data_IF_541938539180
#
_entry.id   IF_541938539180
#
_cell.length_a   1.000
_cell.length_b   1.000
_cell.length_c   1.000
_cell.angle_alpha   90.00
_cell.angle_beta   90.00
_cell.angle_gamma   90.00
#
_symmetry.space_group_name_H-M   'P 1'
#
loop_
_entity.id
_entity.type
_entity.pdbx_description
1 polymer ?
#
# COMPACT_ATOMS: atom_id res chain seq x y z
N UNK A 1 0.29 -21.96 -38.43
CA UNK A 1 -0.37 -20.85 -37.28
C UNK A 1 0.59 -19.98 -36.95
N UNK A 2 0.19 -18.37 -36.98
CA UNK A 2 1.13 -17.73 -36.93
C UNK A 2 0.59 -17.04 -35.18
N UNK A 3 1.62 -17.65 -34.32
CA UNK A 3 1.16 -17.37 -32.66
C UNK A 3 1.76 -16.11 -32.70
N UNK A 4 0.45 -14.97 -32.81
CA UNK A 4 0.48 -13.92 -32.19
C UNK A 4 0.75 -12.96 -31.02
N UNK A 5 2.03 -12.97 -30.67
CA UNK A 5 2.98 -12.59 -29.25
C UNK A 5 1.98 -11.19 -29.15
N UNK A 6 0.60 -11.51 -28.55
CA UNK A 6 0.07 -10.06 -28.10
C UNK A 6 0.77 -10.23 -26.49
N UNK A 7 2.09 -9.68 -26.37
CA UNK A 7 2.19 -9.13 -24.66
C UNK A 7 1.16 -8.12 -24.35
N UNK A 8 0.14 -8.61 -23.62
CA UNK A 8 -0.96 -7.50 -22.34
C UNK A 8 0.20 -7.35 -21.44
N UNK A 9 0.22 -6.06 -20.73
CA UNK A 9 0.76 -5.97 -19.65
C UNK A 9 -0.50 -5.93 -18.95
N UNK A 10 -0.52 -6.91 -18.03
CA UNK A 10 -1.37 -6.80 -16.87
C UNK A 10 -0.45 -6.41 -15.45
N UNK A 11 -1.41 -5.26 -14.42
CA UNK A 11 -0.38 -4.66 -13.58
C UNK A 11 -1.53 -5.10 -12.47
N UNK A 12 -2.15 -5.98 -12.44
CA UNK A 12 -2.60 -6.14 -11.14
C UNK A 12 -1.99 -7.32 -10.58
N UNK A 13 -0.66 -7.64 -11.45
CA UNK A 13 0.48 -8.84 -10.28
C UNK A 13 0.83 -8.15 -9.96
N UNK A 14 1.32 -6.65 -9.74
CA UNK A 14 1.98 -5.66 -9.14
C UNK A 14 1.56 -5.21 -7.96
N UNK A 15 0.37 -4.64 -8.00
CA UNK A 15 -0.78 -4.30 -7.37
C UNK A 15 -0.91 -4.23 -5.80
N UNK A 16 -0.23 -5.28 -5.02
CA UNK A 16 0.09 -5.76 -3.97
C UNK A 16 1.74 -4.69 -3.05
N UNK A 17 2.16 -5.25 -3.69
CA UNK A 17 3.55 -4.33 -3.49
C UNK A 17 4.12 -3.00 -3.59
N UNK A 18 3.41 -2.94 -5.22
CA UNK A 18 3.26 -1.78 -5.38
C UNK A 18 2.61 -0.09 -4.72
N UNK A 19 1.56 -0.97 -4.11
CA UNK A 19 0.57 -0.20 -3.38
C UNK A 19 1.58 -0.09 -1.98
N UNK A 20 1.96 -0.66 -1.47
CA UNK A 20 2.29 -0.90 -0.36
C UNK A 20 3.69 0.15 -0.49
N UNK A 21 4.80 -0.15 -1.27
CA UNK A 21 5.98 0.70 -1.66
C UNK A 21 4.88 2.61 -2.21
N UNK A 22 3.97 2.62 -2.55
CA UNK A 22 3.67 3.68 -3.26
C UNK A 22 3.47 4.52 -1.69
N UNK A 23 1.90 3.89 -0.94
CA UNK A 23 1.79 4.07 0.41
C UNK A 23 2.81 4.71 1.30
N UNK A 24 4.08 3.68 1.08
CA UNK A 24 5.08 4.09 2.20
C UNK A 24 5.92 5.28 1.84
N UNK A 25 5.74 5.46 0.64
CA UNK A 25 7.02 6.85 0.12
C UNK A 25 6.08 7.73 0.39
N UNK A 26 4.76 7.96 0.20
CA UNK A 26 3.88 9.06 0.01
C UNK A 26 3.69 9.15 1.59
N UNK A 27 3.49 8.46 2.54
CA UNK A 27 3.18 8.56 3.92
C UNK A 27 4.68 9.09 4.75
N UNK A 28 5.61 8.69 4.22
CA UNK A 28 6.97 9.15 5.00
C UNK A 28 7.24 10.67 4.23
N UNK A 29 6.76 10.99 3.24
CA UNK A 29 7.03 12.32 2.96
C UNK A 29 5.82 13.39 3.65
N UNK A 30 4.90 12.91 3.31
CA UNK A 30 3.69 13.60 3.97
C UNK A 30 3.94 13.97 5.95
N UNK A 31 3.90 12.44 6.14
CA UNK A 31 3.88 12.58 7.78
C UNK A 31 5.46 13.56 8.66
N UNK A 32 6.63 12.81 7.79
CA UNK A 32 8.05 13.81 8.45
C UNK A 32 8.17 15.02 7.92
N UNK A 33 7.47 15.25 6.89
CA UNK A 33 7.91 16.85 6.57
C UNK A 33 6.64 17.84 7.24
N UNK A 34 5.43 16.96 7.42
CA UNK A 34 4.33 17.81 8.67
C UNK A 34 5.03 17.96 9.68
N UNK A 35 5.28 16.92 10.28
CA UNK A 35 6.05 16.70 11.64
C UNK A 35 7.49 18.07 11.95
N UNK A 36 8.30 17.91 10.86
CA UNK A 36 9.20 18.84 11.18
C UNK A 36 8.67 20.32 10.62
N UNK A 37 7.97 20.71 9.42
CA UNK A 37 7.33 21.77 9.32
C UNK A 37 6.58 22.38 11.21
N UNK A 38 5.82 21.43 11.68
CA UNK A 38 4.70 21.81 12.92
C UNK A 38 6.17 22.49 14.51
N UNK A 39 6.86 21.28 13.77
CA UNK A 39 8.21 21.81 15.38
C UNK A 39 9.06 22.67 14.82
N UNK A 40 9.43 23.15 13.56
CA UNK A 40 9.71 24.34 12.88
C UNK A 40 8.58 25.72 13.01
N UNK A 41 7.86 25.78 12.83
CA UNK A 41 6.63 26.81 13.38
C UNK A 41 6.43 26.90 14.92
N UNK A 42 6.86 26.41 15.59
CA UNK A 42 6.87 26.24 17.11
C UNK A 42 8.38 26.76 17.52
N UNK A 43 9.10 27.64 16.40
CA UNK A 43 10.22 28.03 17.11
C UNK A 43 11.29 27.69 17.80
N UNK A 44 11.13 26.25 17.45
CA UNK A 44 12.01 25.45 18.20
C UNK A 44 13.94 25.57 17.33
N UNK A 45 14.57 25.26 17.81
CA UNK A 45 16.05 25.36 17.37
C UNK A 45 16.42 24.56 15.90
N UNK A 46 17.15 24.78 15.33
CA UNK A 46 17.61 23.67 13.93
C UNK A 46 18.17 22.41 14.51
N UNK A 47 18.88 22.15 15.70
CA UNK A 47 18.79 21.00 16.03
C UNK A 47 18.03 20.10 16.22
N UNK A 48 16.69 20.66 17.14
CA UNK A 48 15.52 19.88 17.85
C UNK A 48 15.07 19.24 16.52
N UNK A 49 14.60 20.13 15.36
CA UNK A 49 13.96 20.27 14.03
C UNK A 49 14.58 18.36 13.84
N UNK A 50 16.34 18.82 13.53
CA UNK A 50 16.58 18.13 13.00
C UNK A 50 16.82 16.03 13.71
N UNK A 51 16.85 16.19 15.08
CA UNK A 51 16.33 15.24 16.02
C UNK A 51 15.13 14.59 16.35
N UNK A 52 14.14 15.67 15.73
CA UNK A 52 12.69 14.81 15.29
C UNK A 52 12.58 14.07 14.17
N UNK A 53 13.24 15.05 13.17
CA UNK A 53 13.11 14.38 11.90
C UNK A 53 14.16 12.89 11.48
N UNK A 54 14.94 12.78 12.46
CA UNK A 54 15.05 11.28 12.23
C UNK A 54 15.08 10.55 13.44
N UNK A 55 14.23 10.98 14.34
CA UNK A 55 13.01 10.38 15.42
C UNK A 55 11.56 10.04 14.52
N UNK A 56 11.34 10.99 14.00
CA UNK A 56 10.42 10.31 12.95
C UNK A 56 10.12 9.56 11.90
N UNK A 57 11.13 9.80 11.57
CA UNK A 57 11.55 8.52 10.52
C UNK A 57 11.90 7.43 10.56
N UNK A 58 12.80 6.98 11.98
CA UNK A 58 12.94 6.01 12.14
C UNK A 58 11.59 5.27 12.75
N UNK A 59 10.86 5.99 13.95
CA UNK A 59 9.47 5.59 14.67
C UNK A 59 8.51 5.51 13.33
N UNK A 60 8.29 5.80 11.94
CA UNK A 60 7.50 5.68 11.38
C UNK A 60 7.53 4.56 10.53
N UNK A 61 9.17 4.61 10.48
CA UNK A 61 9.22 3.66 9.08
C UNK A 61 8.94 2.00 10.14
N UNK A 62 8.99 2.34 11.21
CA UNK A 62 9.22 0.80 12.08
C UNK A 62 7.72 0.37 12.10
N UNK A 63 6.75 1.60 12.58
CA UNK A 63 5.49 1.62 12.54
C UNK A 63 4.24 0.83 11.39
N UNK A 64 5.01 1.66 10.19
CA UNK A 64 5.04 1.22 8.70
C UNK A 64 5.26 -0.13 8.79
N UNK A 65 6.37 -0.76 8.71
CA UNK A 65 6.42 -2.19 8.93
C UNK A 65 6.51 -3.19 9.32
N UNK A 66 5.61 -2.88 10.76
CA UNK A 66 5.10 -3.54 11.71
C UNK A 66 3.19 -3.33 11.53
N UNK A 67 2.69 -2.46 11.01
CA UNK A 67 1.23 -2.30 10.46
C UNK A 67 1.73 -3.02 9.38
N UNK A 68 2.10 -3.37 8.15
CA UNK A 68 1.66 -3.86 7.30
C UNK A 68 2.30 -5.06 7.01
N UNK A 69 3.18 -5.67 8.19
CA UNK A 69 3.40 -7.13 8.51
C UNK A 69 1.97 -7.92 8.77
N UNK A 70 1.54 -6.83 10.13
CA UNK A 70 0.36 -7.42 10.99
C UNK A 70 -0.77 -7.48 10.18
N UNK A 71 -1.74 -6.44 9.49
CA UNK A 71 -2.08 -6.39 7.99
C UNK A 71 -1.97 -7.54 7.36
N UNK A 72 -1.02 -7.76 6.79
CA UNK A 72 -1.02 -8.84 6.02
C UNK A 72 -0.87 -10.30 6.84
N UNK A 73 -0.48 -10.57 7.37
CA UNK A 73 -0.36 -11.53 8.24
C UNK A 73 -1.55 -11.96 8.87
N UNK A 74 -2.61 -11.13 9.27
CA UNK A 74 -3.93 -11.18 9.68
C UNK A 74 -4.55 -11.68 8.66
N UNK A 75 -4.52 -11.33 7.07
CA UNK A 75 -5.22 -11.70 5.66
C UNK A 75 -4.83 -13.00 5.44
N UNK A 76 -3.04 -13.26 6.18
CA UNK A 76 -2.77 -14.76 5.48
C UNK A 76 -3.30 -16.12 6.15
N UNK A 77 -3.75 -15.37 7.67
CA UNK A 77 -4.31 -16.62 8.58
C UNK A 77 -5.79 -16.52 8.50
N UNK A 78 -6.89 -15.62 7.60
CA UNK A 78 -7.93 -16.09 7.29
C UNK A 78 -7.71 -16.78 5.89
N UNK A 79 -6.43 -16.17 5.39
CA UNK A 79 -7.13 -17.17 3.85
C UNK A 79 -6.73 -18.44 4.26
N UNK A 80 -5.82 -19.19 5.32
CA UNK A 80 -5.43 -19.82 5.66
C UNK A 80 -6.47 -20.91 5.98
N UNK A 81 -7.19 -20.28 6.98
CA UNK A 81 -8.53 -21.12 7.93
C UNK A 81 -9.59 -21.43 6.75
N UNK A 82 -9.86 -20.23 5.70
CA UNK A 82 -10.91 -20.52 4.92
C UNK A 82 -10.35 -21.67 3.61
N UNK A 83 -9.13 -22.13 3.56
CA UNK A 83 -8.87 -22.95 3.23
C UNK A 83 -9.13 -24.46 4.06
N UNK A 84 -8.76 -24.65 5.17
CA UNK A 84 -8.58 -25.60 5.70
C UNK A 84 -10.27 -25.68 6.20
N UNK A 85 -11.24 -25.09 6.48
CA UNK A 85 -12.53 -25.29 6.19
C UNK A 85 -12.96 -25.76 5.16
N UNK A 86 -12.61 -25.36 3.94
CA UNK A 86 -12.82 -26.01 2.90
C UNK A 86 -12.56 -27.18 2.48
N UNK A 87 -11.13 -27.73 2.54
CA UNK A 87 -10.69 -28.71 2.68
C UNK A 87 -11.58 -29.68 3.81
N UNK A 88 -12.31 -29.36 5.09
CA UNK A 88 -12.90 -30.39 5.23
C UNK A 88 -14.42 -30.23 5.10
N UNK A 89 -15.23 -29.53 4.13
CA UNK A 89 -16.42 -29.52 4.05
C UNK A 89 -16.33 -29.90 2.37
N UNK A 90 -15.08 -30.88 1.28
CA UNK A 90 -14.85 -31.58 1.04
C UNK A 90 -14.52 -32.71 0.91
N UNK A 91 -14.61 -32.76 2.19
CA UNK A 91 -14.02 -34.76 2.64
C UNK A 91 -15.62 -34.60 3.20
N UNK A 92 -16.38 -34.17 3.66
CA UNK A 92 -17.61 -34.38 4.72
C UNK A 92 -18.81 -34.11 3.30
N UNK A 93 -19.05 -33.64 2.77
CA UNK A 93 -20.30 -33.23 1.77
C UNK A 93 -19.50 -33.26 0.18
N UNK A 94 -19.28 -33.86 -0.60
CA UNK A 94 -18.55 -33.98 -1.81
C UNK A 94 -19.52 -33.35 -2.87
N UNK A 95 -20.80 -33.59 -2.69
CA UNK A 95 -21.65 -33.79 -3.56
C UNK A 95 -22.40 -32.19 -3.34
N UNK A 96 -22.39 -32.32 -2.22
CA UNK A 96 -22.33 -30.76 -1.77
C UNK A 96 -21.81 -29.29 -2.58
N UNK A 97 -20.49 -29.66 -2.03
CA UNK A 97 -20.08 -28.83 -2.85
C UNK A 97 -19.29 -28.98 -4.33
N UNK A 98 -19.68 -30.02 -5.07
CA UNK A 98 -19.68 -30.32 -6.44
C UNK A 98 -20.88 -29.45 -6.50
N UNK A 99 -21.83 -29.33 -5.92
CA UNK A 99 -23.16 -28.82 -6.94
C UNK A 99 -23.24 -27.11 -6.66
N UNK A 100 -22.01 -26.59 -5.16
CA UNK A 100 -21.70 -25.85 -5.36
C UNK A 100 -20.78 -24.78 -6.44
N UNK A 101 -19.60 -25.39 -6.52
CA UNK A 101 -19.03 -25.11 -7.92
C UNK A 101 -19.79 -25.18 -8.88
N UNK A 102 -20.36 -26.24 -9.58
CA UNK A 102 -21.02 -25.72 -10.33
C UNK A 102 -22.13 -24.30 -10.34
N UNK A 103 -22.91 -24.40 -9.20
CA UNK A 103 -24.34 -22.99 -9.58
C UNK A 103 -22.89 -21.85 -9.32
N UNK A 104 -21.56 -21.61 -9.12
CA UNK A 104 -20.90 -20.57 -9.10
C UNK A 104 -20.76 -20.17 -10.75
N UNK A 105 -20.47 -21.55 -11.75
CA UNK A 105 -20.22 -21.61 -12.52
C UNK A 105 -21.68 -20.99 -13.51
N UNK A 106 -22.63 -21.42 -13.15
CA UNK A 106 -23.93 -20.81 -13.58
C UNK A 106 -24.08 -19.23 -13.25
N UNK A 107 -24.27 -18.79 -12.16
CA UNK A 107 -23.83 -17.70 -11.68
C UNK A 107 -23.06 -17.04 -12.83
N UNK A 108 -21.64 -17.48 -13.14
CA UNK A 108 -20.82 -16.49 -14.16
C UNK A 108 -21.48 -16.53 -15.75
N UNK A 109 -22.45 -17.42 -15.89
CA UNK A 109 -23.20 -17.15 -16.89
C UNK A 109 -23.21 -19.05 -18.38
N UNK A 110 -22.45 -19.69 -17.12
CA UNK A 110 -22.34 -21.01 -18.23
C UNK A 110 -23.77 -21.91 -18.18
N UNK A 111 -24.08 -22.88 -19.32
CA UNK A 111 -25.63 -23.49 -18.97
C UNK A 111 -25.46 -24.22 -17.92
N UNK A 112 -26.42 -24.76 -17.31
CA UNK A 112 -26.30 -25.99 -16.20
C UNK A 112 -25.40 -26.95 -17.06
N UNK A 113 -25.93 -27.73 -17.95
CA UNK A 113 -25.25 -28.66 -18.54
C UNK A 113 -23.46 -28.49 -18.44
N UNK A 114 -23.55 -27.56 -19.02
CA UNK A 114 -21.61 -27.12 -19.23
C UNK A 114 -21.22 -27.10 -17.75
N UNK A 115 -21.81 -26.51 -16.76
CA UNK A 115 -21.39 -26.01 -15.51
C UNK A 115 -21.52 -27.30 -14.43
N UNK A 116 -22.02 -28.48 -14.76
CA UNK A 116 -21.37 -29.87 -14.13
C UNK A 116 -20.79 -30.51 -14.79
N UNK A 117 -20.36 -30.27 -16.35
CA UNK A 117 -19.29 -30.55 -16.69
C UNK A 117 -17.81 -30.33 -16.26
N UNK A 118 -17.86 -28.53 -16.05
CA UNK A 118 -16.67 -28.19 -15.61
C UNK A 118 -16.42 -28.23 -13.97
N UNK A 119 -17.70 -28.32 -13.16
CA UNK A 119 -16.97 -28.69 -12.14
C UNK A 119 -16.83 -29.99 -11.59
N UNK A 120 -17.45 -30.98 -12.36
CA UNK A 120 -16.35 -32.39 -12.51
C UNK A 120 -15.11 -32.56 -12.61
N UNK A 121 -14.82 -31.62 -13.92
CA UNK A 121 -13.59 -31.91 -14.33
C UNK A 121 -12.45 -31.30 -13.55
N UNK A 122 -13.19 -29.87 -13.06
CA UNK A 122 -12.11 -29.13 -12.30
C UNK A 122 -12.07 -29.62 -11.04
N UNK A 123 -13.44 -30.25 -10.27
CA UNK A 123 -12.69 -31.30 -8.62
C UNK A 123 -12.23 -31.99 -9.13
N UNK A 124 -12.55 -33.13 -10.17
CA UNK A 124 -11.41 -34.17 -10.45
C UNK A 124 -9.79 -33.98 -10.02
N UNK A 125 -9.30 -32.55 -11.03
CA UNK A 125 -8.27 -32.25 -10.85
C UNK A 125 -7.47 -31.86 -9.96
N UNK A 126 -8.09 -30.61 -9.35
CA UNK A 126 -7.98 -30.23 -7.90
C UNK A 126 -8.93 -29.66 -7.40
N UNK A 127 -10.03 -30.28 -6.48
CA UNK A 127 -11.62 -29.39 -6.11
C UNK A 127 -10.73 -27.90 -5.01
N UNK A 128 -9.87 -28.45 -3.84
CA UNK A 128 -9.06 -27.32 -3.34
C UNK A 128 -9.22 -26.03 -3.92
N UNK A 129 -8.07 -26.14 -5.26
CA UNK A 129 -7.30 -25.10 -5.95
C UNK A 129 -8.97 -24.49 -6.61
N UNK A 130 -9.86 -25.31 -7.29
CA UNK A 130 -10.74 -24.48 -7.85
C UNK A 130 -11.94 -24.11 -7.05
N UNK A 131 -11.80 -24.40 -5.76
CA UNK A 131 -13.00 -23.28 -4.75
C UNK A 131 -12.20 -22.84 -3.84
N UNK A 132 -10.78 -22.35 -4.06
CA UNK A 132 -10.18 -21.15 -3.38
C UNK A 132 -9.90 -20.18 -4.50
N UNK A 133 -10.34 -20.26 -5.46
CA UNK A 133 -9.93 -19.56 -7.13
C UNK A 133 -11.36 -19.10 -6.94
N UNK A 134 -12.20 -19.95 -7.22
CA UNK A 134 -13.69 -19.45 -7.89
C UNK A 134 -14.53 -18.96 -6.95
N UNK A 135 -14.73 -19.49 -5.62
CA UNK A 135 -15.52 -19.42 -4.75
C UNK A 135 -14.52 -18.53 -3.44
N UNK A 136 -13.30 -18.91 -3.07
CA UNK A 136 -12.95 -17.82 -2.22
C UNK A 136 -12.20 -16.87 -2.97
N UNK A 137 -11.70 -16.82 -3.82
CA UNK A 137 -10.91 -15.50 -4.48
C UNK A 137 -9.31 -15.65 -4.26
N UNK A 138 -9.14 -16.54 -3.78
CA UNK A 138 -7.58 -16.87 -3.44
C UNK A 138 -6.52 -17.77 -4.27
N UNK A 139 -6.11 -16.82 -5.03
CA UNK A 139 -5.21 -17.30 -6.61
C UNK A 139 -3.48 -16.90 -5.95
N UNK A 140 -2.95 -18.13 -6.35
CA UNK A 140 -1.34 -17.85 -6.27
C UNK A 140 -0.65 -16.08 -6.63
N UNK A 141 -1.10 -15.16 -7.44
CA UNK A 141 -0.71 -13.99 -7.74
C UNK A 141 -1.36 -13.11 -6.62
N UNK A 142 -2.42 -13.47 -5.67
CA UNK A 142 -3.37 -12.75 -4.76
C UNK A 142 -2.32 -13.47 -3.17
N UNK A 143 -1.63 -14.09 -3.26
CA UNK A 143 -1.20 -14.65 -2.13
C UNK A 143 -0.12 -13.75 -1.18
N UNK A 144 -0.73 -13.78 -0.09
CA UNK A 144 -0.11 -12.41 1.34
C UNK A 144 0.87 -12.87 1.42
N UNK A 145 2.12 -11.87 1.08
CA UNK A 145 3.46 -11.72 1.79
C UNK A 145 3.76 -10.95 2.87
N UNK A 146 3.69 -10.92 3.88
CA UNK A 146 3.78 -10.25 5.11
C UNK A 146 5.50 -9.47 4.87
N UNK A 147 6.09 -10.44 5.06
CA UNK A 147 7.23 -9.53 5.21
C UNK A 147 7.90 -8.77 3.92
N UNK A 148 7.49 -9.48 2.78
CA UNK A 148 7.79 -8.32 1.49
C UNK A 148 6.89 -7.00 1.56
N UNK A 149 5.51 -7.42 1.77
CA UNK A 149 4.53 -5.91 2.17
C UNK A 149 5.56 -5.25 3.36
N UNK A 150 5.89 -5.68 4.55
CA UNK A 150 6.37 -4.87 5.30
C UNK A 150 7.85 -4.21 5.10
N UNK A 151 9.28 -5.02 4.72
CA UNK A 151 10.25 -4.89 4.27
C UNK A 151 9.92 -3.57 2.76
N UNK A 152 9.06 -3.55 1.97
CA UNK A 152 9.00 -2.80 1.33
C UNK A 152 8.16 -1.61 1.17
N UNK A 153 7.42 -1.30 2.26
CA UNK A 153 6.81 -0.21 2.82
C UNK A 153 7.67 0.57 3.51
N UNK A 154 8.78 -0.20 4.73
CA UNK A 154 9.71 0.78 5.27
C UNK A 154 10.71 1.15 4.54
N UNK A 155 11.14 0.66 3.64
CA UNK A 155 12.29 1.03 2.96
C UNK A 155 11.64 2.25 2.02
N UNK A 156 10.08 2.12 1.61
CA UNK A 156 10.04 3.20 0.25
C UNK A 156 9.64 4.50 1.57
N UNK A 157 9.08 4.48 2.59
CA UNK A 157 8.77 5.17 3.39
C UNK A 157 10.36 5.71 4.26
N UNK A 158 11.45 5.34 4.62
CA UNK A 158 12.65 5.48 4.62
C UNK A 158 13.05 6.47 3.55
N UNK A 159 13.11 6.20 2.17
CA UNK A 159 13.32 6.96 1.09
C UNK A 159 12.72 8.45 0.95
N UNK A 160 10.75 7.68 1.36
CA UNK A 160 10.54 9.29 1.30
C UNK A 160 10.91 10.29 2.62
N UNK A 161 11.16 9.86 3.59
CA UNK A 161 11.80 10.55 4.84
C UNK A 161 13.15 11.34 4.36
N UNK A 162 13.39 10.66 3.82
CA UNK A 162 14.68 11.55 3.42
C UNK A 162 15.04 12.85 2.46
N UNK A 163 13.74 13.05 1.86
CA UNK A 163 13.40 14.65 1.43
C UNK A 163 13.63 15.17 2.26
N UNK A 164 12.74 15.22 3.45
CA UNK A 164 12.45 16.37 4.67
C UNK A 164 13.96 16.57 5.21
N UNK A 165 14.65 15.26 5.53
CA UNK A 165 16.01 15.12 6.23
C UNK A 165 16.83 16.32 5.21
N UNK A 166 17.10 15.76 4.20
CA UNK A 166 17.95 16.53 3.30
C UNK A 166 17.30 17.59 3.27
N UNK A 167 16.96 18.02 3.15
CA UNK A 167 16.29 19.44 3.75
C UNK A 167 16.76 20.14 4.59
N UNK A 168 16.22 19.63 5.61
CA UNK A 168 17.07 20.07 6.91
C UNK A 168 18.42 20.65 6.97
N UNK A 169 18.97 19.52 6.29
CA UNK A 169 20.67 19.85 6.08
C UNK A 169 21.32 20.29 5.05
N UNK A 170 20.67 21.24 4.54
CA UNK A 170 21.06 22.11 3.26
C UNK A 170 20.68 23.18 2.94
N UNK A 171 19.21 23.71 4.51
CA UNK A 171 18.61 25.02 4.22
C UNK A 171 19.00 25.87 5.73
N UNK A 172 19.10 27.21 4.94
CA UNK A 172 19.32 27.73 6.19
C UNK A 172 18.60 28.44 7.09
N UNK A 173 18.48 27.90 8.61
CA UNK A 173 17.44 28.56 9.26
C UNK A 173 16.42 29.25 9.10
N UNK A 174 16.81 30.41 8.25
CA UNK A 174 15.94 31.67 7.63
C UNK A 174 14.62 31.02 7.25
N UNK A 175 15.23 29.86 6.09
CA UNK A 175 14.13 29.46 5.15
C UNK A 175 13.67 27.94 5.55
N UNK A 176 14.00 27.18 6.31
CA UNK A 176 14.01 25.88 6.75
C UNK A 176 12.52 25.76 7.04
N UNK A 177 11.70 26.59 7.50
CA UNK A 177 9.78 25.93 7.61
C UNK A 177 9.46 26.21 6.00
N UNK A 178 9.66 27.00 5.55
CA UNK A 178 9.06 26.96 3.78
C UNK A 178 9.92 26.36 2.65
N UNK A 179 11.06 26.21 2.90
CA UNK A 179 11.70 25.65 2.35
C UNK A 179 11.63 24.09 2.24
N UNK A 180 11.54 23.57 3.43
CA UNK A 180 11.42 21.91 3.67
C UNK A 180 9.70 21.45 3.07
N UNK A 181 8.62 22.70 3.70
CA UNK A 181 7.79 22.80 3.21
C UNK A 181 7.03 22.71 1.49
N UNK A 182 8.47 23.62 0.90
CA UNK A 182 7.90 23.69 -0.88
C UNK A 182 8.89 22.16 -1.13
N UNK A 183 10.13 21.28 -0.65
CA UNK A 183 10.58 20.44 -1.35
C UNK A 183 9.50 19.29 -0.91
N UNK A 184 8.49 19.05 0.31
CA UNK A 184 8.20 17.82 0.67
C UNK A 184 6.66 17.92 -0.52
N UNK A 185 6.28 19.16 -0.91
CA UNK A 185 5.08 19.32 -1.62
C UNK A 185 5.88 19.08 -3.53
N UNK A 186 7.02 19.45 -3.49
CA UNK A 186 7.67 18.86 -4.67
C UNK A 186 8.09 17.75 -4.87
N UNK A 187 8.49 16.77 -3.48
CA UNK A 187 8.80 15.54 -3.68
C UNK A 187 7.52 14.56 -3.44
N UNK A 188 6.11 15.01 -2.85
CA UNK A 188 5.01 14.32 -3.47
C UNK A 188 4.28 14.39 -4.73
N UNK A 189 4.43 15.89 -5.20
CA UNK A 189 4.63 15.64 -6.85
C UNK A 189 5.00 14.79 -7.57
N UNK A 190 6.10 14.45 -7.78
CA UNK A 190 7.20 13.71 -8.45
C UNK A 190 6.91 12.08 -7.72
N UNK A 191 6.46 11.88 -6.35
CA UNK A 191 6.03 10.19 -6.37
C UNK A 191 4.48 10.04 -6.45
N UNK A 192 3.63 10.79 -6.44
CA UNK A 192 2.51 10.63 -6.91
C UNK A 192 2.52 10.70 -8.92
N UNK A 193 3.28 11.23 -9.55
CA UNK A 193 4.10 11.03 -10.68
C UNK A 193 4.14 9.37 -11.04
N UNK A 194 5.12 9.03 -10.46
CA UNK A 194 5.57 7.98 -10.51
C UNK A 194 4.66 6.45 -10.71
N UNK A 195 3.69 7.01 -9.05
CA UNK A 195 3.35 6.10 -8.58
C UNK A 195 1.99 5.72 -9.33
N UNK A 196 1.37 6.70 -10.14
CA UNK A 196 0.38 6.73 -11.29
C UNK A 196 0.75 6.54 -12.54
N UNK A 197 2.10 6.34 -13.01
CA UNK A 197 2.83 6.12 -14.09
C UNK A 197 3.01 4.24 -13.67
N UNK A 198 2.99 4.11 -12.91
CA UNK A 198 3.64 2.78 -12.53
C UNK A 198 1.95 1.90 -12.34
N UNK A 199 0.88 2.54 -12.04
CA UNK A 199 -0.38 2.42 -11.61
C UNK A 199 -1.43 2.28 -12.94
N UNK A 200 -0.42 3.11 -14.03
CA UNK A 200 -1.43 3.03 -15.82
C UNK A 200 -2.42 4.06 -15.67
N UNK A 201 -2.62 4.58 -14.55
CA UNK A 201 -3.59 5.95 -14.22
C UNK A 201 -2.65 7.37 -14.56
N UNK A 202 -3.58 8.23 -14.59
CA UNK A 202 -2.78 9.81 -15.21
C UNK A 202 -2.04 10.19 -13.89
N UNK A 203 -0.68 10.51 -14.71
CA UNK A 203 0.43 11.47 -13.54
C UNK A 203 -0.16 12.22 -13.13
N UNK A 204 -0.86 13.30 -13.98
CA UNK A 204 -1.56 14.29 -13.43
C UNK A 204 -2.76 14.51 -12.29
N UNK A 205 -3.05 13.33 -12.65
CA UNK A 205 -4.67 13.13 -11.63
C UNK A 205 -3.89 12.78 -10.10
N UNK A 206 -2.99 11.62 -10.27
CA UNK A 206 -2.15 11.38 -8.97
C UNK A 206 -1.27 12.28 -8.42
N UNK A 207 -0.55 12.74 -9.31
CA UNK A 207 0.70 14.10 -8.54
C UNK A 207 -0.22 15.26 -8.07
N UNK A 208 -1.39 15.60 -8.48
CA UNK A 208 -2.46 16.44 -7.96
C UNK A 208 -3.05 16.21 -6.30
N UNK A 209 -3.48 14.99 -6.47
CA UNK A 209 -3.90 14.25 -4.99
C UNK A 209 -3.16 14.21 -4.22
N UNK A 210 -2.05 13.59 -4.60
CA UNK A 210 -1.19 13.74 -3.07
C UNK A 210 -0.85 14.47 -2.66
N UNK A 211 -0.42 15.76 -3.57
CA UNK A 211 0.52 17.27 -2.95
C UNK A 211 -0.76 17.97 -2.49
N UNK A 212 -2.49 18.08 -3.11
CA UNK A 212 -3.30 18.20 -1.96
C UNK A 212 -3.25 18.00 -0.59
N UNK A 213 -3.50 16.80 -0.73
CA UNK A 213 -3.30 16.50 0.80
C UNK A 213 -2.20 16.61 1.67
N UNK A 214 -1.23 16.36 1.37
CA UNK A 214 -0.09 16.75 1.80
C UNK A 214 0.20 18.37 2.21
N UNK A 215 -0.07 19.13 1.37
CA UNK A 215 -0.39 20.19 1.50
C UNK A 215 -1.59 20.52 2.81
N UNK A 216 -1.98 20.39 3.11
CA UNK A 216 -3.35 20.51 3.82
C UNK A 216 -2.80 19.74 5.05
N UNK A 217 -2.39 18.79 5.19
CA UNK A 217 -1.84 17.95 6.23
C UNK A 217 -0.04 19.18 7.19
N UNK A 218 0.45 19.65 6.00
CA UNK A 218 1.80 20.38 6.40
C UNK A 218 1.17 21.28 7.30
N UNK A 219 0.08 21.85 6.60
CA UNK A 219 -0.26 23.58 7.02
C UNK A 219 -0.79 23.60 8.10
N UNK A 220 -1.89 22.43 8.55
CA UNK A 220 -2.69 21.95 9.88
C UNK A 220 -1.25 21.88 10.89
N UNK A 221 -0.16 21.06 10.88
CA UNK A 221 0.72 20.96 11.47
C UNK A 221 1.61 22.43 11.79
N UNK A 222 1.92 23.20 10.70
CA UNK A 222 2.69 24.16 10.59
C UNK A 222 1.17 24.91 12.11
N UNK A 223 0.15 24.93 11.83
CA UNK A 223 -0.85 25.98 12.13
C UNK A 223 -1.04 25.10 13.88
N UNK A 224 -0.90 23.90 14.19
CA UNK A 224 -1.04 23.26 15.75
C UNK A 224 0.44 23.73 16.61
N UNK A 225 1.62 23.53 15.39
CA UNK A 225 2.82 23.43 16.15
C UNK A 225 3.13 25.40 16.25
N UNK A 226 2.56 26.72 15.78
CA UNK A 226 2.62 27.85 15.83
C UNK A 226 2.46 27.89 17.67
N UNK A 227 1.17 27.51 17.80
CA UNK A 227 0.48 27.57 18.90
C UNK A 227 1.49 27.36 20.23
N UNK A 228 2.59 26.52 20.15
CA UNK A 228 3.39 26.06 21.44
C UNK A 228 4.63 27.23 21.58
N UNK A 229 4.90 27.89 20.54
CA UNK A 229 5.89 29.14 20.48
C UNK A 229 6.96 28.86 21.52
N UNK A 230 7.58 27.77 21.28
CA UNK A 230 9.06 27.74 22.39
C UNK A 230 10.26 28.48 22.56
N UNK A 231 10.16 29.54 21.27
CA UNK A 231 11.06 30.10 21.42
C UNK A 231 11.20 31.71 22.83
N UNK A 232 10.28 31.49 23.66
CA UNK A 232 10.20 32.07 24.66
C UNK A 232 10.02 32.22 25.96
N UNK A 233 10.88 30.87 26.54
CA UNK A 233 11.52 30.53 27.67
C UNK A 233 13.12 31.11 27.68
#
# INVERSE_FOLDING_TARGET
>A
MRHSYHIEKHYIERAGWLRAAVLGANDGIISVTSLVVGIAASGASTHTVLVTCIAGLISGAASMAAGEYISVKSQQDIEKNDLQMEERELQRHPEHELNELKNIYIQRGLQPALAQEVAQQLTAHNALDAHARDEIGISDHTSAQPFRAAFSSAIAFTVGSLFPLISIMLLPERYLEKGVMLIGVLSLGIMGALASYAGGASIWRGSIRVMIWGIIAMLFSAWIGSLFNVAVA
#
